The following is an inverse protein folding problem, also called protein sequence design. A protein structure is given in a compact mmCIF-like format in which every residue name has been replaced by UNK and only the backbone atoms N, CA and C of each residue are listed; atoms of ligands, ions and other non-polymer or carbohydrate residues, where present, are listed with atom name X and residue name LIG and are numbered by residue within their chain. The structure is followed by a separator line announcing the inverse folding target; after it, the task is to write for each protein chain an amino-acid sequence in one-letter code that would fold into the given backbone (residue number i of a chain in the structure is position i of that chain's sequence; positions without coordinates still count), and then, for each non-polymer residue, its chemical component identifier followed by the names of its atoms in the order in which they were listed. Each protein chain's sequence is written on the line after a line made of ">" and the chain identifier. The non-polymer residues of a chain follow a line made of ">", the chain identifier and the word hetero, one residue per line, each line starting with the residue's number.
data_IF_084518634078
#
_entry.id   IF_084518634078
#
_cell.length_a   1.000
_cell.length_b   1.000
_cell.length_c   1.000
_cell.angle_alpha   90.00
_cell.angle_beta   90.00
_cell.angle_gamma   90.00
#
_symmetry.space_group_name_H-M   'P 1'
#
loop_
_entity.id
_entity.type
_entity.pdbx_description
1 polymer ?
#
# COMPACT_ATOMS: atom_id res chain seq x y z
N UNK A 1 -4.57 -15.92 7.02
CA UNK A 1 -4.57 -15.33 8.95
C UNK A 1 -5.94 -15.50 9.18
N UNK A 2 -5.56 -16.08 10.60
CA UNK A 2 -7.34 -16.28 11.24
C UNK A 2 -6.97 -15.27 12.65
N UNK A 3 -8.20 -14.70 12.78
CA UNK A 3 -8.32 -13.79 13.93
C UNK A 3 -9.76 -13.69 13.81
N UNK A 4 -10.13 -13.99 15.59
CA UNK A 4 -11.65 -14.14 16.13
C UNK A 4 -13.18 -14.31 14.92
N UNK A 5 -12.87 -15.63 14.36
CA UNK A 5 -13.31 -16.45 13.28
C UNK A 5 -13.31 -15.83 12.63
N UNK A 6 -12.69 -14.96 11.76
CA UNK A 6 -12.22 -14.33 10.76
C UNK A 6 -11.26 -14.23 10.15
N UNK A 7 -11.85 -15.01 8.81
CA UNK A 7 -10.11 -15.04 7.97
C UNK A 7 -9.91 -13.81 7.43
N UNK A 8 -8.40 -13.63 7.09
CA UNK A 8 -8.10 -12.41 6.29
C UNK A 8 -6.90 -12.78 5.62
N UNK A 9 -6.74 -12.31 4.64
CA UNK A 9 -6.09 -12.42 3.21
C UNK A 9 -5.13 -11.18 3.34
N UNK A 10 -3.76 -11.47 3.44
CA UNK A 10 -2.63 -10.43 3.78
C UNK A 10 -2.28 -10.10 2.14
N UNK A 11 -2.38 -8.86 1.40
CA UNK A 11 -2.08 -8.74 0.22
C UNK A 11 -0.78 -7.50 0.06
N UNK A 12 0.47 -8.27 -0.52
CA UNK A 12 1.47 -7.49 -0.89
C UNK A 12 2.58 -7.35 0.35
N UNK A 13 2.49 -9.15 0.72
CA UNK A 13 3.41 -9.11 2.18
C UNK A 13 5.32 -9.46 2.06
N UNK A 14 5.61 -9.19 0.61
CA UNK A 14 7.01 -8.85 0.13
C UNK A 14 7.13 -7.59 -0.88
N UNK A 15 6.56 -6.88 -0.83
CA UNK A 15 6.57 -6.60 -2.77
C UNK A 15 7.34 -5.35 -2.30
N UNK A 16 8.26 -4.75 -1.11
CA UNK A 16 9.23 -3.36 -1.30
C UNK A 16 10.15 -3.50 -0.92
N UNK A 17 11.07 -5.06 -0.69
CA UNK A 17 11.95 -4.66 -0.74
C UNK A 17 12.65 -6.24 -1.47
N UNK A 18 12.97 -6.35 -2.82
CA UNK A 18 14.79 -6.69 -3.84
C UNK A 18 15.02 -5.41 -4.25
N UNK A 19 16.16 -5.21 -4.22
CA UNK A 19 16.49 -4.39 -4.78
C UNK A 19 17.41 -4.76 -5.96
N UNK A 20 17.11 -4.50 -7.52
CA UNK A 20 18.20 -4.94 -8.74
C UNK A 20 17.89 -3.66 -9.35
N UNK A 21 19.15 -3.07 -9.59
CA UNK A 21 19.61 -2.45 -10.81
C UNK A 21 18.31 -1.45 -12.13
N UNK A 22 18.35 -0.60 -12.21
CA UNK A 22 17.25 0.67 -12.66
C UNK A 22 16.19 1.00 -12.10
N UNK A 23 16.68 2.46 -11.74
CA UNK A 23 16.02 3.11 -10.36
C UNK A 23 14.67 3.69 -10.93
N UNK A 24 14.44 4.20 -12.50
CA UNK A 24 13.01 4.34 -12.81
C UNK A 24 12.22 3.08 -13.33
N UNK A 25 12.20 2.11 -13.29
CA UNK A 25 11.83 1.15 -13.64
C UNK A 25 11.18 0.17 -12.10
N UNK A 26 11.99 0.56 -11.55
CA UNK A 26 11.35 0.43 -10.18
C UNK A 26 10.43 0.72 -9.80
N UNK A 27 10.08 2.34 -9.54
CA UNK A 27 9.69 2.96 -8.86
C UNK A 27 8.33 2.93 -9.81
N UNK A 28 8.28 3.03 -11.22
CA UNK A 28 7.26 2.54 -11.79
C UNK A 28 6.31 1.52 -11.58
N UNK A 29 6.97 0.23 -11.32
CA UNK A 29 6.60 -1.25 -10.65
C UNK A 29 6.35 -1.07 -9.37
N UNK A 30 6.49 -0.88 -8.68
CA UNK A 30 6.11 -0.17 -7.34
C UNK A 30 4.87 0.50 -7.23
N UNK A 31 4.47 1.95 -8.03
CA UNK A 31 3.59 2.01 -8.33
C UNK A 31 1.90 1.12 -8.57
N UNK A 32 2.38 0.48 -9.78
CA UNK A 32 1.92 -0.28 -10.55
C UNK A 32 1.52 -1.49 -9.44
N UNK A 33 1.91 -2.12 -8.59
CA UNK A 33 2.34 -3.12 -7.96
C UNK A 33 1.22 -2.61 -6.32
N UNK A 34 1.67 -1.32 -6.39
CA UNK A 34 0.84 -0.87 -4.82
C UNK A 34 -0.74 -0.76 -5.40
N UNK A 35 -0.91 -0.34 -6.49
CA UNK A 35 -2.32 -0.15 -7.02
C UNK A 35 -3.06 -1.44 -7.43
N UNK A 36 -2.33 -2.41 -7.72
CA UNK A 36 -2.92 -3.69 -8.00
C UNK A 36 -3.20 -4.37 -6.99
N UNK A 37 -2.92 -3.84 -5.59
CA UNK A 37 -3.21 -4.42 -4.36
C UNK A 37 -4.38 -3.67 -4.01
N UNK A 38 -3.91 -2.51 -3.83
CA UNK A 38 -5.43 -1.62 -3.53
C UNK A 38 -6.77 -1.80 -4.49
N UNK A 39 -6.42 -2.43 -5.85
CA UNK A 39 -7.69 -2.98 -6.31
C UNK A 39 -8.04 -4.03 -5.75
N UNK A 40 -7.26 -5.38 -5.39
CA UNK A 40 -7.56 -6.30 -4.46
C UNK A 40 -8.28 -6.44 -3.72
N UNK A 41 -7.48 -5.24 -2.59
CA UNK A 41 -7.82 -5.22 -0.89
C UNK A 41 -9.52 -5.06 -0.82
N UNK A 42 -10.20 -5.30 0.15
CA UNK A 42 -11.32 -4.64 0.75
C UNK A 42 -10.80 -3.49 1.73
N UNK A 43 -9.94 -3.69 2.55
CA UNK A 43 -9.40 -2.90 3.01
C UNK A 43 -7.82 -2.42 3.23
N UNK A 44 -7.19 -1.06 2.92
CA UNK A 44 -5.85 -0.97 2.78
C UNK A 44 -5.16 -0.09 3.90
N UNK A 45 -4.11 -0.88 4.73
CA UNK A 45 -3.82 -0.53 5.82
C UNK A 45 -2.64 0.23 5.13
N UNK A 46 -2.14 1.76 5.17
CA UNK A 46 -1.38 2.68 5.05
C UNK A 46 -0.57 3.40 6.37
N UNK A 47 0.50 3.39 6.10
CA UNK A 47 1.60 3.71 7.83
C UNK A 47 2.30 4.84 7.07
N UNK A 48 2.45 5.61 7.29
CA UNK A 48 3.07 6.92 7.71
C UNK A 48 3.67 7.07 8.31
N UNK A 49 5.27 7.47 8.33
CA UNK A 49 6.12 7.96 9.31
C UNK A 49 5.75 8.98 10.17
N UNK A 50 5.46 8.97 11.69
CA UNK A 50 5.20 9.79 12.31
C UNK A 50 6.63 10.67 12.49
N UNK A 51 7.88 10.87 12.64
CA UNK A 51 8.70 11.67 12.63
C UNK A 51 8.49 12.51 11.39
N UNK A 52 8.63 12.08 10.30
CA UNK A 52 8.52 12.99 8.76
C UNK A 52 7.47 13.78 9.05
N UNK A 53 6.08 12.46 8.98
CA UNK A 53 5.10 13.02 8.75
C UNK A 53 4.19 13.00 7.36
N UNK A 54 3.19 13.29 6.82
CA UNK A 54 2.71 12.90 5.09
C UNK A 54 3.39 13.43 4.29
N UNK A 55 4.42 13.26 3.74
CA UNK A 55 4.66 13.39 2.33
C UNK A 55 3.82 13.63 0.56
N UNK A 56 3.84 13.89 0.33
CA UNK A 56 3.56 14.31 -1.26
C UNK A 56 3.48 13.36 -1.89
N UNK A 57 3.94 12.00 -1.58
CA UNK A 57 4.09 10.36 -2.00
C UNK A 57 2.55 10.09 -1.50
N UNK A 58 2.93 9.91 -0.36
CA UNK A 58 1.89 9.47 0.79
C UNK A 58 0.22 10.18 0.02
N UNK A 59 0.13 11.18 0.19
CA UNK A 59 -1.05 11.85 -0.12
C UNK A 59 -1.62 11.21 -1.78
N UNK A 60 -0.85 11.52 -2.35
CA UNK A 60 -1.18 10.49 -3.88
C UNK A 60 -1.75 9.03 -3.92
N UNK A 61 -0.95 8.15 -2.80
CA UNK A 61 -1.26 6.80 -2.90
C UNK A 61 -2.74 6.60 -1.87
N UNK A 62 -2.73 7.54 -1.02
CA UNK A 62 -3.94 7.72 -0.12
C UNK A 62 -5.21 7.84 -1.29
N UNK A 63 -4.93 9.34 -1.99
CA UNK A 63 -6.13 9.12 -3.43
C UNK A 63 -6.38 8.69 -3.85
N UNK A 64 -5.53 7.47 -4.33
CA UNK A 64 -5.69 6.47 -5.18
C UNK A 64 -6.65 4.94 -4.33
N UNK A 65 -6.35 4.95 -3.10
CA UNK A 65 -6.98 4.07 -2.42
C UNK A 65 -8.12 4.35 -2.65
N UNK A 66 -8.62 5.77 -2.34
CA UNK A 66 -9.91 6.53 -1.92
C UNK A 66 -10.62 6.20 -3.18
N UNK A 67 -9.65 6.55 -4.18
CA UNK A 67 -10.59 6.60 -5.50
C UNK A 67 -10.81 5.51 -6.30
N UNK A 68 -10.27 4.00 -5.56
CA UNK A 68 -10.26 2.55 -5.33
C UNK A 68 -11.40 2.18 -4.91
N UNK A 69 -12.52 3.24 -3.92
CA UNK A 69 -13.24 2.57 -2.99
C UNK A 69 -13.28 1.87 -1.89
N UNK A 70 -12.01 1.81 -1.83
CA UNK A 70 -11.30 0.91 -0.17
C UNK A 70 -11.80 1.40 0.90
N UNK A 71 -11.48 0.29 1.98
CA UNK A 71 -11.59 1.11 3.15
C UNK A 71 -10.38 1.58 3.58
N UNK A 72 -10.05 2.45 3.90
CA UNK A 72 -8.56 2.87 4.31
C UNK A 72 -8.23 3.42 5.87
N UNK A 73 -7.16 2.47 6.49
CA UNK A 73 -6.91 3.21 8.02
C UNK A 73 -5.67 3.04 7.27
N UNK A 74 -5.61 4.37 8.05
CA UNK A 74 -3.84 5.46 8.27
C UNK A 74 -3.56 4.91 9.77
N UNK A 75 -2.51 4.51 9.53
CA UNK A 75 -1.35 4.09 10.93
C UNK A 75 -0.23 4.99 10.82
N UNK A 76 0.03 5.86 12.36
CA UNK A 76 0.77 7.18 12.26
C UNK A 76 1.97 6.35 13.12
#
# INVERSE_FOLDING_TARGET
>A
LKYRQRDYLLIDTAGLKRRAKVQENILFYSQLRTMRSLQRADVALYFIDAIEGPTRQDLRVIGEAAQAKRGLVIAI
#
